data_IF_859513769180
#
_entry.id   IF_859513769180
#
_cell.length_a   1.000
_cell.length_b   1.000
_cell.length_c   1.000
_cell.angle_alpha   90.00
_cell.angle_beta   90.00
_cell.angle_gamma   90.00
#
_symmetry.space_group_name_H-M   'P 1'
#
loop_
_entity.id
_entity.type
_entity.pdbx_description
1 polymer ?
#
# COMPACT_ATOMS: atom_id res chain seq x y z
N UNK A 1 18.17 -17.84 16.99
CA UNK A 1 18.10 -16.92 16.15
C UNK A 1 16.63 -18.10 14.87
N UNK A 2 17.51 -18.90 14.68
CA UNK A 2 16.68 -19.65 13.02
C UNK A 2 15.41 -19.92 13.82
N UNK A 3 15.06 -20.12 15.35
CA UNK A 3 13.64 -20.83 15.26
C UNK A 3 12.78 -19.77 14.93
N UNK A 4 13.05 -18.07 15.54
CA UNK A 4 12.20 -17.30 15.51
C UNK A 4 11.88 -16.41 13.82
N UNK A 5 13.02 -17.06 13.40
CA UNK A 5 12.45 -16.58 12.09
C UNK A 5 11.70 -17.93 11.11
N UNK A 6 11.98 -18.83 11.71
CA UNK A 6 10.77 -20.25 10.96
C UNK A 6 9.79 -19.91 11.70
N UNK A 7 9.24 -19.16 12.70
CA UNK A 7 8.39 -18.92 13.37
C UNK A 7 7.37 -17.81 12.54
N UNK A 8 8.09 -16.80 12.10
CA UNK A 8 7.52 -15.65 11.47
C UNK A 8 7.63 -15.65 10.39
N UNK A 9 8.00 -16.44 9.78
CA UNK A 9 7.57 -17.39 8.01
C UNK A 9 6.47 -17.91 8.18
N UNK A 10 6.48 -18.79 8.76
CA UNK A 10 5.33 -19.65 9.36
C UNK A 10 4.07 -19.22 9.49
N UNK A 11 3.83 -17.75 10.57
CA UNK A 11 2.77 -17.49 10.50
C UNK A 11 2.64 -15.89 9.22
N UNK A 12 3.22 -15.02 8.29
CA UNK A 12 3.07 -15.17 7.46
C UNK A 12 2.35 -15.80 6.32
N UNK A 13 3.19 -17.00 6.09
CA UNK A 13 2.68 -17.74 4.84
C UNK A 13 0.95 -18.55 5.42
N UNK A 14 0.73 -18.55 6.67
CA UNK A 14 -0.34 -19.01 7.48
C UNK A 14 -1.35 -17.68 6.70
N UNK A 15 -0.97 -16.32 7.18
CA UNK A 15 -2.26 -15.40 7.47
C UNK A 15 -2.03 -15.10 5.71
N UNK A 16 -1.60 -15.26 5.19
CA UNK A 16 -1.35 -14.96 3.71
C UNK A 16 -2.72 -15.92 2.93
N UNK A 17 -2.30 -17.60 3.49
CA UNK A 17 -3.22 -18.50 3.02
C UNK A 17 -4.76 -18.46 3.43
N UNK A 18 -4.69 -17.60 5.03
CA UNK A 18 -5.89 -17.63 5.37
C UNK A 18 -6.88 -16.04 5.64
N UNK A 19 -6.19 -14.86 4.07
CA UNK A 19 -6.52 -14.08 3.63
C UNK A 19 -7.26 -13.04 4.53
N UNK A 20 -5.95 -13.26 5.70
CA UNK A 20 -6.27 -12.56 7.00
C UNK A 20 -5.77 -11.08 6.51
N UNK A 21 -6.63 -10.47 7.19
CA UNK A 21 -6.68 -8.82 6.92
C UNK A 21 -6.26 -7.53 7.98
N UNK A 22 -4.78 -7.15 7.12
CA UNK A 22 -4.10 -6.65 7.95
C UNK A 22 -4.45 -5.21 7.66
N UNK A 23 -5.86 -4.91 8.49
CA UNK A 23 -6.22 -3.42 8.67
C UNK A 23 -5.12 -2.38 8.91
N UNK A 24 -4.46 -2.59 9.89
CA UNK A 24 -3.25 -1.43 10.42
C UNK A 24 -1.99 -1.25 9.35
N UNK A 25 -1.74 -2.50 8.80
CA UNK A 25 -0.61 -2.29 7.54
C UNK A 25 -1.17 -1.57 6.94
N UNK A 26 -2.37 -1.70 6.40
CA UNK A 26 -2.98 -0.95 4.99
C UNK A 26 -3.36 0.45 5.42
N UNK A 27 -3.70 0.95 6.87
CA UNK A 27 -4.17 2.25 7.54
C UNK A 27 -2.08 2.63 7.47
N UNK A 28 -1.14 2.14 7.61
CA UNK A 28 0.14 2.59 7.19
C UNK A 28 0.40 2.85 6.38
N UNK A 29 0.52 2.14 5.31
CA UNK A 29 0.65 2.33 3.42
C UNK A 29 -0.21 3.38 3.28
N UNK A 30 -1.46 3.35 3.66
CA UNK A 30 -2.25 4.89 3.17
C UNK A 30 -1.79 6.10 3.72
N UNK A 31 -1.39 5.90 4.91
CA UNK A 31 -0.53 7.08 5.54
C UNK A 31 0.84 7.69 5.01
N UNK A 32 1.50 6.86 4.81
CA UNK A 32 3.18 6.71 3.88
C UNK A 32 2.91 7.12 2.56
N UNK A 33 2.34 6.63 1.45
CA UNK A 33 1.49 6.86 0.22
C UNK A 33 0.73 8.67 0.24
N UNK A 34 -0.17 8.96 1.17
CA UNK A 34 -1.21 10.08 0.95
C UNK A 34 -0.13 11.23 1.66
N UNK A 35 0.89 10.84 2.68
CA UNK A 35 1.65 12.24 3.23
C UNK A 35 3.01 11.82 2.52
N UNK A 36 3.69 11.39 2.34
CA UNK A 36 5.18 11.41 1.81
C UNK A 36 4.93 11.32 -0.14
N UNK A 37 4.47 9.56 -0.03
CA UNK A 37 5.29 9.57 -1.85
C UNK A 37 3.69 10.34 -2.89
N UNK A 38 3.07 10.65 -2.32
CA UNK A 38 2.03 11.11 -3.42
C UNK A 38 2.45 12.27 -3.67
N UNK A 39 2.27 13.35 -2.65
CA UNK A 39 2.62 14.91 -2.65
C UNK A 39 4.41 15.01 -2.89
N UNK A 40 4.86 14.19 -2.78
CA UNK A 40 6.73 14.06 -3.86
C UNK A 40 6.50 13.63 -5.05
N UNK A 41 5.91 12.67 -5.45
CA UNK A 41 5.09 12.74 -6.94
C UNK A 41 4.47 13.80 -7.29
N UNK A 42 3.43 14.47 -6.77
CA UNK A 42 3.15 15.47 -7.59
C UNK A 42 3.89 17.20 -7.45
N UNK A 43 4.53 17.28 -6.67
CA UNK A 43 5.64 18.21 -6.71
C UNK A 43 6.82 17.73 -7.76
N UNK A 44 6.95 16.75 -8.01
CA UNK A 44 7.74 16.46 -9.17
C UNK A 44 6.99 16.56 -10.83
N UNK A 45 5.73 17.00 -10.57
CA UNK A 45 5.35 17.20 -11.64
C UNK A 45 5.38 15.99 -13.07
N UNK A 46 5.97 17.25 -14.37
CA UNK A 46 6.10 16.60 -15.44
C UNK A 46 7.20 15.09 -15.34
N UNK A 47 8.22 15.67 -14.99
CA UNK A 47 8.98 14.71 -14.45
C UNK A 47 8.71 13.01 -13.58
N UNK A 48 7.20 13.06 -13.39
CA UNK A 48 6.89 12.07 -13.09
C UNK A 48 5.30 11.69 -14.21
N UNK A 49 5.32 12.05 -14.61
CA UNK A 49 4.26 11.72 -15.61
C UNK A 49 3.66 10.66 -15.65
N UNK A 50 4.42 9.55 -16.25
CA UNK A 50 4.25 8.42 -16.37
C UNK A 50 3.61 7.62 -15.31
N UNK A 51 4.34 8.25 -13.99
CA UNK A 51 3.50 7.68 -12.44
C UNK A 51 2.00 7.91 -12.14
N UNK A 52 2.00 9.29 -13.04
CA UNK A 52 0.69 9.89 -12.28
C UNK A 52 -0.47 9.22 -13.41
N UNK A 53 0.02 9.37 -14.82
CA UNK A 53 -0.54 8.47 -15.64
C UNK A 53 -1.20 7.11 -15.26
N UNK A 54 -0.23 6.59 -14.56
CA UNK A 54 -0.45 5.04 -14.18
C UNK A 54 -1.29 4.91 -13.12
N UNK A 55 -0.92 5.92 -11.71
CA UNK A 55 -1.87 5.76 -11.28
C UNK A 55 -3.49 5.78 -11.70
N UNK A 56 -3.76 6.92 -12.34
CA UNK A 56 -4.68 7.25 -13.40
C UNK A 56 -5.09 6.21 -13.77
N UNK A 57 -4.92 5.19 -14.79
CA UNK A 57 -5.78 3.95 -15.22
C UNK A 57 -5.98 2.78 -14.06
N UNK A 58 -5.26 3.19 -12.64
CA UNK A 58 -5.44 2.13 -11.63
C UNK A 58 -6.22 2.95 -10.73
N UNK A 59 -7.15 4.02 -10.69
CA UNK A 59 -8.20 4.59 -10.20
C UNK A 59 -7.55 5.01 -8.86
N UNK A 60 -6.31 5.08 -8.49
CA UNK A 60 -5.69 5.86 -7.61
C UNK A 60 -5.84 7.51 -7.41
N UNK A 61 -5.95 7.83 -7.92
CA UNK A 61 -6.29 9.55 -8.51
C UNK A 61 -7.69 9.78 -7.98
N UNK A 62 -7.69 11.12 -6.93
CA UNK A 62 -8.63 12.04 -6.37
C UNK A 62 -10.03 11.14 -5.73
N UNK A 63 -10.44 9.79 -5.66
CA UNK A 63 -11.74 9.18 -5.12
C UNK A 63 -11.50 8.22 -4.27
N UNK A 64 -11.02 7.11 -4.63
CA UNK A 64 -11.39 5.64 -4.47
C UNK A 64 -10.99 5.06 -3.72
N UNK A 65 -10.32 5.30 -2.52
CA UNK A 65 -10.40 4.85 -1.25
C UNK A 65 -11.48 5.35 0.14
N UNK A 66 -12.13 5.85 0.03
CA UNK A 66 -13.70 6.37 0.49
C UNK A 66 -14.20 5.34 1.01
N UNK A 67 -14.38 4.41 0.45
CA UNK A 67 -15.25 3.27 0.96
C UNK A 67 -14.24 2.19 1.56
N UNK A 68 -14.13 2.09 2.97
CA UNK A 68 -13.99 0.76 4.10
C UNK A 68 -14.01 -0.65 3.89
N UNK A 69 -15.06 -0.86 2.85
CA UNK A 69 -15.83 -2.09 2.50
C UNK A 69 -15.92 -2.26 1.06
N UNK A 70 -14.86 -2.05 0.33
CA UNK A 70 -14.35 -3.27 -1.18
C UNK A 70 -13.12 -3.45 -0.70
#
# INVERSE_FOLDING_TARGET
>A
MIRKTKRAAHKIYKDAVMHKKYILQRVIHSIIFYIGIKPFVLKRGEQMKGVIKRWESMGLDSFAFQNPFI
#
